data_IF_183148750164
#
_entry.id   IF_183148750164
#
_cell.length_a   1.000
_cell.length_b   1.000
_cell.length_c   1.000
_cell.angle_alpha   90.00
_cell.angle_beta   90.00
_cell.angle_gamma   90.00
#
_symmetry.space_group_name_H-M   'P 1'
#
loop_
_entity.id
_entity.type
_entity.pdbx_description
1 polymer ?
#
# COMPACT_ATOMS: atom_id res chain seq x y z
N UNK A 1 -2.10 16.19 6.45
CA UNK A 1 -2.17 15.32 7.03
C UNK A 1 -3.62 14.91 7.82
N UNK A 2 -4.24 13.58 7.97
CA UNK A 2 -4.81 13.65 8.73
C UNK A 2 -5.00 13.48 10.08
N UNK A 3 -6.05 12.94 10.67
CA UNK A 3 -5.51 12.99 12.30
C UNK A 3 -4.74 11.55 12.51
N UNK A 4 -5.04 10.51 11.81
CA UNK A 4 -4.00 8.93 11.69
C UNK A 4 -2.48 9.38 11.36
N UNK A 5 -2.40 10.58 11.33
CA UNK A 5 -0.91 11.02 10.86
C UNK A 5 -0.33 10.47 9.66
N UNK A 6 -1.21 10.28 8.21
CA UNK A 6 -0.97 9.66 7.27
C UNK A 6 -1.23 10.83 6.83
N UNK A 7 -0.75 10.98 5.50
CA UNK A 7 -0.93 11.76 3.81
C UNK A 7 -2.67 11.50 4.02
N UNK A 8 -3.94 12.50 3.89
CA UNK A 8 -4.41 12.21 2.80
C UNK A 8 -4.87 12.96 1.61
N UNK A 9 -5.42 11.93 1.25
CA UNK A 9 -5.75 11.79 -0.53
C UNK A 9 -7.09 11.76 -1.10
N UNK A 10 -7.20 12.68 -1.60
CA UNK A 10 -9.04 12.76 -2.24
C UNK A 10 -9.01 11.93 -3.04
N UNK A 11 -10.31 11.39 -3.56
CA UNK A 11 -10.40 10.29 -4.31
C UNK A 11 -9.93 10.69 -5.79
N UNK A 12 -9.46 9.79 -6.12
CA UNK A 12 -8.74 9.64 -8.10
C UNK A 12 -7.56 10.80 -7.92
N UNK A 13 -6.96 10.95 -6.36
CA UNK A 13 -6.17 11.99 -6.10
C UNK A 13 -4.36 12.10 -6.32
N UNK A 14 -4.55 10.42 -7.15
CA UNK A 14 -2.81 9.66 -6.46
C UNK A 14 -2.66 10.00 -8.33
N UNK A 15 -1.53 8.55 -8.74
CA UNK A 15 -1.78 8.38 -9.44
C UNK A 15 -2.29 7.54 -10.31
N UNK A 16 -3.38 6.52 -9.60
CA UNK A 16 -4.39 5.80 -9.90
C UNK A 16 -5.82 6.97 -10.20
N UNK A 17 -5.06 8.17 -10.78
CA UNK A 17 -6.48 9.13 -11.15
C UNK A 17 -8.03 8.72 -11.96
N UNK A 18 -8.00 7.16 -11.82
CA UNK A 18 -9.24 7.05 -12.14
C UNK A 18 -9.98 5.70 -11.74
N UNK A 19 -9.04 5.84 -10.53
CA UNK A 19 -9.58 4.39 -9.44
C UNK A 19 -10.14 5.32 -7.88
N UNK A 20 -11.37 4.86 -7.56
CA UNK A 20 -11.68 5.00 -6.72
C UNK A 20 -10.83 5.31 -5.46
N UNK A 21 -9.40 5.43 -5.51
CA UNK A 21 -8.64 5.40 -3.83
C UNK A 21 -8.78 6.46 -3.30
N UNK A 22 -8.77 6.86 -1.77
CA UNK A 22 -8.83 7.90 -1.38
C UNK A 22 -8.10 7.33 0.30
N UNK A 23 -8.40 8.77 0.91
CA UNK A 23 -8.18 8.73 2.49
C UNK A 23 -6.86 8.14 3.04
N UNK A 24 -6.67 7.46 3.04
CA UNK A 24 -4.69 6.30 3.74
C UNK A 24 -4.78 6.01 2.33
N UNK A 25 -3.71 6.17 1.77
CA UNK A 25 -3.65 5.68 0.25
C UNK A 25 -2.79 5.01 0.07
N UNK A 26 -1.66 4.23 0.46
CA UNK A 26 -1.04 3.49 0.23
C UNK A 26 0.30 3.73 -0.34
N UNK A 27 0.02 4.14 -1.49
CA UNK A 27 1.34 4.76 -2.40
C UNK A 27 1.76 5.84 -2.00
N UNK A 28 0.95 6.92 -1.39
CA UNK A 28 1.49 7.93 -1.12
C UNK A 28 1.97 8.44 0.17
N UNK A 29 1.62 7.08 1.04
CA UNK A 29 2.36 7.12 2.34
C UNK A 29 3.31 6.13 2.33
N UNK A 30 3.44 5.06 1.81
CA UNK A 30 4.78 4.48 1.46
C UNK A 30 5.96 5.96 1.08
N UNK A 31 5.44 6.58 0.14
CA UNK A 31 6.46 7.86 -0.52
C UNK A 31 6.77 8.53 0.52
N UNK A 32 5.72 9.29 1.56
CA UNK A 32 5.80 9.80 2.79
C UNK A 32 6.71 9.33 3.67
N UNK A 33 7.13 7.91 3.65
CA UNK A 33 7.45 7.38 4.57
C UNK A 33 9.11 7.27 4.35
N UNK A 34 9.43 6.96 2.84
CA UNK A 34 10.60 6.97 2.53
C UNK A 34 11.45 8.55 2.27
N UNK A 35 10.67 9.75 1.73
CA UNK A 35 10.92 10.64 2.20
C UNK A 35 10.99 11.46 3.13
N UNK A 36 10.09 10.88 4.25
CA UNK A 36 10.80 11.43 5.68
C UNK A 36 11.85 10.76 6.15
N UNK A 37 12.45 9.27 5.96
CA UNK A 37 13.36 8.90 6.13
C UNK A 37 14.95 9.24 5.34
N UNK A 38 14.16 10.08 4.38
CA UNK A 38 15.65 10.23 3.34
C UNK A 38 15.79 11.49 4.43
N UNK A 39 14.90 12.40 4.65
CA UNK A 39 14.86 13.59 5.32
C UNK A 39 16.10 13.51 6.63
N UNK A 40 15.32 12.51 7.66
CA UNK A 40 16.25 12.50 8.84
C UNK A 40 17.13 11.79 8.63
N UNK A 41 17.79 11.40 7.47
CA UNK A 41 18.99 10.79 7.04
C UNK A 41 19.89 12.20 7.11
N UNK A 42 19.27 12.78 6.36
CA UNK A 42 20.12 14.04 5.58
C UNK A 42 20.33 14.87 6.75
N UNK A 43 19.23 15.28 7.79
CA UNK A 43 19.56 16.00 8.56
C UNK A 43 20.49 15.61 9.94
N UNK A 44 21.06 13.93 9.91
CA UNK A 44 21.72 13.55 10.89
C UNK A 44 23.04 13.60 10.40
N UNK A 45 23.25 13.54 8.92
CA UNK A 45 24.80 13.64 8.01
C UNK A 45 25.02 15.22 8.20
N UNK A 46 23.92 16.03 8.25
CA UNK A 46 24.55 17.76 7.89
C UNK A 46 24.41 17.93 9.32
N UNK A 47 24.39 17.31 10.56
CA UNK A 47 24.56 17.88 11.88
C UNK A 47 23.79 18.85 12.32
N UNK A 48 22.24 19.24 11.63
CA UNK A 48 21.92 20.14 11.28
C UNK A 48 20.86 20.34 12.96
N UNK A 49 21.61 21.36 13.94
CA UNK A 49 20.77 21.95 14.87
C UNK A 49 19.08 22.15 14.86
N UNK A 50 19.15 22.70 13.86
CA UNK A 50 17.09 22.83 14.12
C UNK A 50 17.21 22.20 12.40
N UNK A 51 16.42 21.44 12.27
CA UNK A 51 15.57 21.04 11.00
C UNK A 51 14.66 21.82 10.64
N UNK A 52 15.22 22.53 9.32
CA UNK A 52 13.96 23.29 8.34
C UNK A 52 12.74 22.49 8.59
N UNK A 53 12.28 21.54 8.76
CA UNK A 53 11.27 20.53 8.36
C UNK A 53 11.23 19.65 9.58
N UNK A 54 10.35 19.59 10.02
CA UNK A 54 9.70 18.67 11.69
C UNK A 54 8.52 18.19 11.32
N UNK A 55 8.47 16.98 10.43
CA UNK A 55 7.51 16.18 10.35
C UNK A 55 6.69 15.80 11.64
N UNK A 56 5.86 15.83 11.63
CA UNK A 56 4.41 15.78 13.03
C UNK A 56 4.26 13.99 13.28
N UNK A 57 4.97 13.29 12.24
CA UNK A 57 4.95 11.91 12.84
C UNK A 57 6.37 11.48 12.06
N UNK A 58 7.66 10.76 12.49
CA UNK A 58 8.47 10.59 12.02
C UNK A 58 8.46 9.14 11.29
N UNK A 59 9.65 8.62 11.09
CA UNK A 59 9.72 7.30 9.83
C UNK A 59 9.31 6.05 10.40
N UNK A 60 9.58 6.13 11.62
CA UNK A 60 8.95 4.86 12.69
C UNK A 60 7.64 4.96 13.13
N UNK A 61 7.59 6.24 13.09
CA UNK A 61 5.86 6.40 13.40
C UNK A 61 4.60 6.01 12.52
N UNK A 62 5.60 6.82 10.99
CA UNK A 62 4.75 6.35 9.77
C UNK A 62 4.17 4.82 9.74
N UNK A 63 5.75 4.26 9.30
CA UNK A 63 5.91 2.36 9.16
C UNK A 63 4.64 1.90 10.35
N UNK A 64 5.01 2.01 11.74
CA UNK A 64 3.84 1.38 12.23
C UNK A 64 2.78 1.64 12.03
N UNK A 65 2.02 2.73 11.77
CA UNK A 65 0.74 3.03 11.32
C UNK A 65 0.44 2.68 10.16
N UNK A 66 1.07 2.50 8.60
CA UNK A 66 0.92 1.66 7.76
C UNK A 66 0.95 0.04 7.82
N UNK A 67 1.69 -0.55 8.59
CA UNK A 67 1.96 -2.02 8.92
C UNK A 67 0.77 -1.97 10.01
N UNK A 68 0.00 -1.39 10.87
CA UNK A 68 -1.34 -1.57 12.06
C UNK A 68 -2.26 -1.33 10.81
N UNK A 69 -3.01 -0.46 9.57
CA UNK A 69 -3.57 0.11 9.71
C UNK A 69 -3.86 -0.65 7.99
N UNK A 70 -2.73 -1.00 7.27
CA UNK A 70 -2.91 -1.76 6.43
C UNK A 70 -2.66 -3.20 5.71
N UNK A 71 -1.98 -3.19 6.22
CA UNK A 71 -1.44 -4.73 6.49
C UNK A 71 -2.40 -5.83 7.44
N UNK A 72 -3.58 -6.65 7.17
CA UNK A 72 -4.62 -7.17 7.70
C UNK A 72 -3.97 -8.56 8.27
N UNK A 73 -3.65 -8.56 9.47
CA UNK A 73 -3.66 -9.99 9.81
C UNK A 73 -4.38 -10.29 11.29
N UNK A 74 -5.23 -11.07 11.09
CA UNK A 74 -6.27 -10.87 12.30
C UNK A 74 -5.69 -11.92 13.40
N UNK A 75 -4.99 -12.73 13.32
CA UNK A 75 -3.90 -13.83 14.45
C UNK A 75 -3.38 -12.88 15.26
N UNK A 76 -2.42 -11.70 14.74
CA UNK A 76 -1.84 -11.21 15.47
C UNK A 76 -2.09 -10.40 15.61
N UNK A 77 -3.10 -9.49 15.49
CA UNK A 77 -4.10 -8.45 16.12
C UNK A 77 -4.73 -9.16 17.42
N UNK A 78 -5.03 -10.25 17.01
CA UNK A 78 -6.26 -10.59 18.39
C UNK A 78 -4.73 -11.13 19.89
N UNK A 79 -3.55 -11.17 19.19
CA UNK A 79 -2.31 -11.91 20.36
C UNK A 79 -1.90 -10.37 20.61
N UNK A 80 -1.83 -9.45 19.98
CA UNK A 80 -1.47 -7.88 20.20
C UNK A 80 -2.08 -6.77 20.63
N UNK A 81 -3.56 -7.29 20.63
CA UNK A 81 -4.25 -6.26 20.78
C UNK A 81 -3.87 -5.32 21.84
N UNK A 82 -3.58 -5.40 23.38
CA UNK A 82 -3.83 -4.81 24.24
C UNK A 82 -2.64 -4.22 24.54
N UNK A 83 -1.32 -4.46 24.42
CA UNK A 83 -0.10 -3.82 24.24
C UNK A 83 0.03 -2.69 22.78
N UNK A 84 -0.84 -2.90 21.88
CA UNK A 84 -0.71 -2.01 21.13
C UNK A 84 -2.05 -1.03 20.78
N UNK A 85 -3.27 -0.99 21.60
CA UNK A 85 -4.05 -0.36 21.92
C UNK A 85 -3.48 1.31 21.87
N UNK A 86 -2.82 1.53 23.29
CA UNK A 86 -2.16 2.73 23.56
C UNK A 86 -1.03 3.53 22.43
N UNK A 87 -0.29 2.47 21.91
CA UNK A 87 0.54 3.29 20.69
C UNK A 87 -0.55 3.35 19.25
N UNK A 88 -1.74 3.00 19.13
CA UNK A 88 -2.85 3.30 18.51
C UNK A 88 -3.65 4.29 18.58
N UNK A 89 -3.10 5.13 19.90
CA UNK A 89 -4.59 6.40 20.05
C UNK A 89 -4.80 6.78 19.03
N UNK A 90 -4.07 7.51 17.97
CA UNK A 90 -3.98 8.46 16.76
C UNK A 90 -4.62 7.85 15.71
N UNK A 91 -4.76 6.29 15.20
CA UNK A 91 -5.51 5.59 14.29
C UNK A 91 -6.61 4.61 14.83
N UNK A 92 -6.56 5.12 16.25
CA UNK A 92 -7.21 4.18 16.98
C UNK A 92 -8.94 3.77 16.18
N UNK A 93 -9.29 4.82 15.80
CA UNK A 93 -10.63 4.97 15.24
C UNK A 93 -10.54 4.18 14.26
N UNK A 94 -9.66 4.43 13.27
CA UNK A 94 -10.01 3.80 11.60
C UNK A 94 -9.54 2.19 11.58
N UNK A 95 -8.59 1.83 12.83
CA UNK A 95 -8.21 0.69 13.20
C UNK A 95 -9.68 0.05 13.65
N UNK A 96 -10.20 0.47 14.39
CA UNK A 96 -11.41 0.11 15.30
C UNK A 96 -12.29 -0.72 14.22
N UNK A 97 -13.01 0.86 13.27
CA UNK A 97 -13.96 0.78 12.65
C UNK A 97 -13.47 -0.79 11.10
N UNK A 98 -12.34 -0.92 10.82
CA UNK A 98 -11.78 -1.48 10.21
C UNK A 98 -11.52 -2.89 10.32
N UNK A 99 -11.51 -3.56 11.77
CA UNK A 99 -11.61 -5.01 12.83
C UNK A 99 -12.61 -5.04 12.95
N UNK A 100 -13.63 -4.38 13.73
CA UNK A 100 -14.93 -4.06 14.36
C UNK A 100 -16.10 -4.06 13.54
N UNK A 101 -16.27 -3.11 12.60
CA UNK A 101 -17.42 -3.55 11.74
C UNK A 101 -16.97 -4.45 10.74
N UNK A 102 -16.26 -4.52 10.35
CA UNK A 102 -15.37 -5.26 8.95
C UNK A 102 -15.25 -6.87 9.80
N UNK A 103 -15.87 -7.30 10.83
CA UNK A 103 -15.80 -8.90 11.22
C UNK A 103 -15.29 -10.15 10.26
N UNK A 104 -15.53 -9.64 9.09
CA UNK A 104 -15.55 -10.67 8.07
C UNK A 104 -14.49 -10.22 7.09
N UNK A 105 -13.71 -9.67 7.44
CA UNK A 105 -12.30 -9.60 6.61
C UNK A 105 -11.49 -10.22 6.85
N UNK A 106 -10.81 -11.35 5.94
CA UNK A 106 -9.79 -12.21 6.02
C UNK A 106 -8.57 -11.41 5.79
N UNK A 107 -7.11 -12.15 6.74
CA UNK A 107 -5.75 -11.85 6.63
C UNK A 107 -5.94 -11.85 4.88
N UNK A 108 -4.87 -10.79 4.59
CA UNK A 108 -4.80 -10.62 3.34
C UNK A 108 -2.90 -10.80 2.97
N UNK A 109 -2.72 -11.36 2.16
CA UNK A 109 -0.67 -11.72 1.74
C UNK A 109 -0.57 -10.80 1.25
N UNK A 110 -1.26 -9.32 1.16
CA UNK A 110 -0.88 -7.80 0.92
C UNK A 110 -1.22 -6.26 1.30
N UNK A 111 -0.65 -5.28 1.78
CA UNK A 111 -1.11 -4.40 1.95
C UNK A 111 -2.23 -3.70 1.08
N UNK A 112 -3.66 -3.48 1.92
CA UNK A 112 -4.42 -2.57 1.52
C UNK A 112 -4.13 -1.82 0.83
N UNK A 113 -4.62 -0.99 -0.77
CA UNK A 113 -4.49 -0.23 -1.72
C UNK A 113 -4.47 1.38 -0.90
N UNK A 114 -5.81 1.30 0.08
CA UNK A 114 -6.32 2.12 1.03
C UNK A 114 -7.25 1.82 1.85
N UNK A 115 -7.05 2.85 2.84
CA UNK A 115 -8.13 2.91 4.05
C UNK A 115 -9.62 3.87 4.02
N UNK A 116 -10.57 3.61 4.58
CA UNK A 116 -11.45 5.11 5.08
C UNK A 116 -11.79 4.55 6.14
N UNK A 117 -12.61 6.01 6.57
CA UNK A 117 -13.64 5.87 7.84
C UNK A 117 -14.32 4.29 7.69
N UNK A 118 -15.20 4.20 6.47
CA UNK A 118 -16.03 3.20 6.40
C UNK A 118 -15.72 2.24 5.75
N UNK A 119 -15.00 1.92 4.54
CA UNK A 119 -14.69 1.67 3.44
C UNK A 119 -13.31 1.78 3.48
N UNK A 120 -12.78 0.22 2.34
CA UNK A 120 -11.15 0.24 1.82
C UNK A 120 -11.76 -0.09 0.65
N UNK A 121 -10.29 -0.63 0.31
CA UNK A 121 -9.97 -1.44 -1.16
C UNK A 121 -9.64 -3.07 -0.66
N UNK A 122 -10.61 -4.06 -1.63
CA UNK A 122 -9.80 -4.69 -1.12
C UNK A 122 -9.10 -5.85 -2.33
N UNK A 123 -8.41 -4.93 -2.99
CA UNK A 123 -7.64 -5.78 -4.14
C UNK A 123 -6.49 -5.28 -4.08
N UNK A 124 -5.58 -6.07 -4.51
CA UNK A 124 -3.95 -5.51 -4.69
C UNK A 124 -3.91 -4.80 -5.26
N UNK A 125 -2.81 -3.30 -4.74
CA UNK A 125 -1.80 -2.58 -5.46
C UNK A 125 -0.67 -3.21 -5.58
N UNK A 126 -0.22 -3.25 -6.82
CA UNK A 126 0.74 -3.93 -7.58
C UNK A 126 2.21 -2.62 -6.80
N UNK A 127 1.95 -1.80 -7.36
CA UNK A 127 3.04 -0.29 -6.92
C UNK A 127 3.03 -0.49 -5.41
N UNK A 128 1.89 0.01 -5.05
CA UNK A 128 1.95 0.11 -3.56
C UNK A 128 2.76 -0.42 -2.98
N UNK A 129 2.67 -1.92 -2.75
CA UNK A 129 3.12 -2.96 -2.25
C UNK A 129 4.35 -3.56 -2.85
N UNK A 130 5.09 -3.42 -3.81
CA UNK A 130 6.38 -3.23 -4.18
C UNK A 130 7.21 -1.84 -3.71
N UNK A 131 7.09 -1.43 -3.83
CA UNK A 131 6.95 0.31 -3.60
C UNK A 131 7.40 -0.38 -1.73
N UNK A 132 6.35 -0.73 -1.11
CA UNK A 132 6.82 -0.95 0.32
C UNK A 132 7.61 -2.21 0.65
N UNK A 133 7.94 -2.88 0.14
CA UNK A 133 9.01 -3.45 -0.16
C UNK A 133 10.67 -3.27 -0.22
N UNK A 134 10.27 -2.19 -1.39
CA UNK A 134 11.68 -1.26 -1.70
C UNK A 134 12.11 -0.28 -1.09
N UNK A 135 11.38 0.33 -0.16
CA UNK A 135 11.17 1.08 0.95
C UNK A 135 11.65 0.60 1.93
N UNK A 136 11.40 -0.46 2.56
CA UNK A 136 11.42 -1.65 4.01
C UNK A 136 10.40 -1.41 4.63
N UNK A 137 8.98 -0.57 4.27
CA UNK A 137 8.00 -0.95 5.45
C UNK A 137 7.42 -1.80 5.14
N UNK A 138 7.80 -3.36 4.38
CA UNK A 138 7.39 -4.49 4.51
C UNK A 138 8.70 -5.01 4.81
N UNK A 139 8.51 -5.59 5.79
CA UNK A 139 9.60 -6.69 6.68
C UNK A 139 9.85 -8.23 5.70
N UNK A 140 10.59 -8.89 6.07
CA UNK A 140 10.86 -10.21 5.19
C UNK A 140 9.85 -11.15 5.25
N UNK A 141 8.95 -10.83 6.70
CA UNK A 141 7.57 -11.90 6.21
C UNK A 141 6.58 -11.59 5.13
N UNK A 142 6.23 -10.05 5.33
CA UNK A 142 5.56 -9.08 4.60
C UNK A 142 5.59 -9.54 3.26
N UNK A 143 7.06 -9.57 2.90
CA UNK A 143 7.75 -9.41 1.68
C UNK A 143 7.40 -10.44 0.95
N UNK A 144 7.64 -11.98 1.78
CA UNK A 144 7.57 -12.91 1.09
C UNK A 144 6.34 -13.56 0.90
N UNK A 145 5.02 -12.96 1.29
CA UNK A 145 4.25 -12.78 1.52
C UNK A 145 3.58 -12.26 -0.01
N UNK A 146 3.64 -11.31 0.05
CA UNK A 146 3.33 -10.41 -1.55
C UNK A 146 4.30 -10.73 -2.50
N UNK A 147 5.26 -11.06 -2.89
CA UNK A 147 5.72 -11.81 -3.65
C UNK A 147 5.16 -13.14 -4.27
N UNK A 148 5.11 -13.93 -3.00
CA UNK A 148 3.90 -15.27 -3.34
C UNK A 148 2.90 -15.04 -4.30
N UNK A 149 2.37 -13.69 -3.43
CA UNK A 149 0.40 -13.71 -3.86
C UNK A 149 0.82 -13.23 -5.27
N UNK A 150 1.54 -11.76 -5.46
CA UNK A 150 1.86 -11.72 -7.00
C UNK A 150 1.95 -12.71 -8.13
N UNK A 151 3.30 -13.79 -7.54
CA UNK A 151 3.16 -14.60 -8.41
C UNK A 151 1.92 -15.38 -8.72
N UNK A 152 1.48 -16.01 -7.59
CA UNK A 152 0.14 -17.05 -7.61
C UNK A 152 -0.95 -16.66 -8.33
N UNK A 153 -1.40 -15.26 -8.78
CA UNK A 153 -1.96 -14.38 -9.08
C UNK A 153 -1.70 -14.16 -10.83
N UNK A 154 -0.55 -14.65 -10.83
CA UNK A 154 -0.17 -14.03 -12.40
C UNK A 154 0.26 -12.85 -12.51
N UNK A 155 0.54 -11.70 -11.81
CA UNK A 155 -0.05 -10.36 -11.62
C UNK A 155 1.26 -9.95 -12.91
N UNK A 156 2.09 -10.45 -13.63
CA UNK A 156 3.24 -10.19 -14.44
C UNK A 156 2.70 -11.37 -15.78
N UNK A 157 1.20 -11.82 -15.86
CA UNK A 157 0.79 -12.47 -16.91
C UNK A 157 -0.53 -12.15 -17.34
N UNK A 158 -0.22 -11.50 -18.29
CA UNK A 158 0.73 -11.24 -19.59
C UNK A 158 1.58 -9.94 -18.73
N UNK A 159 3.16 -10.55 -19.52
CA UNK A 159 4.38 -9.58 -18.79
C UNK A 159 3.54 -8.39 -19.37
N UNK A 160 4.63 -7.43 -18.70
CA UNK A 160 5.18 -7.68 -17.22
C UNK A 160 4.56 -7.17 -16.07
N UNK A 161 3.70 -7.03 -15.68
CA UNK A 161 3.06 -6.12 -14.48
C UNK A 161 1.38 -5.44 -14.38
N UNK A 162 0.50 -5.95 -13.85
CA UNK A 162 -0.62 -5.44 -13.78
C UNK A 162 -0.52 -4.18 -12.62
N UNK A 163 -1.40 -3.22 -12.92
CA UNK A 163 -1.29 -2.37 -11.73
C UNK A 163 -2.37 -2.78 -10.58
N UNK A 164 -3.67 -3.47 -10.71
CA UNK A 164 -3.78 -4.24 -9.48
C UNK A 164 -4.56 -5.26 -10.29
N UNK A 165 -4.92 -6.33 -8.52
CA UNK A 165 -5.12 -7.69 -9.04
C UNK A 165 -6.66 -8.05 -7.77
N UNK A 166 -7.54 -8.53 -7.76
CA UNK A 166 -8.56 -8.34 -9.40
C UNK A 166 -9.10 -7.15 -9.82
N UNK A 167 -9.05 -7.29 -11.10
CA UNK A 167 -10.00 -5.85 -11.77
C UNK A 167 -11.10 -5.76 -11.27
N UNK A 168 -11.62 -4.43 -10.87
CA UNK A 168 -13.59 -4.11 -10.64
C UNK A 168 -13.54 -4.11 -11.88
N UNK A 169 -15.14 -5.00 -11.84
CA UNK A 169 -16.47 -5.11 -12.94
C UNK A 169 -16.98 -4.12 -12.02
N UNK A 170 -17.73 -3.79 -13.41
CA UNK A 170 -19.52 -2.87 -12.94
C UNK A 170 -20.16 -3.35 -12.02
N UNK A 171 -20.44 -2.94 -11.02
CA UNK A 171 -21.61 -3.31 -9.66
C UNK A 171 -21.18 -4.13 -8.44
N UNK A 172 -19.32 -3.92 -8.39
CA UNK A 172 -18.39 -4.20 -8.00
C UNK A 172 -18.38 -3.29 -6.64
N UNK A 173 -18.07 -3.21 -5.41
CA UNK A 173 -18.02 -2.35 -4.34
C UNK A 173 -16.95 -1.33 -4.40
N UNK A 174 -15.87 -1.28 -5.31
CA UNK A 174 -14.89 -0.76 -5.76
C UNK A 174 -15.35 0.28 -7.18
N UNK A 175 -16.25 -0.17 -7.82
CA UNK A 175 -17.01 0.16 -9.20
C UNK A 175 -17.55 1.76 -8.89
N UNK A 176 -17.06 2.53 -9.70
CA UNK A 176 -17.18 3.99 -9.71
C UNK A 176 -18.35 4.11 -11.76
N UNK A 177 -18.67 4.72 -11.92
CA UNK A 177 -19.31 5.04 -12.70
C UNK A 177 -18.49 5.80 -14.28
N UNK A 178 -17.53 6.80 -13.45
CA UNK A 178 -16.49 7.63 -14.45
C UNK A 178 -15.46 6.22 -14.58
N UNK A 179 -15.37 4.92 -14.29
CA UNK A 179 -14.17 4.39 -14.88
C UNK A 179 -14.36 3.69 -16.29
N UNK A 180 -15.79 4.38 -16.94
CA UNK A 180 -16.58 4.26 -17.95
C UNK A 180 -16.12 5.19 -19.01
N UNK A 181 -15.64 6.53 -18.22
CA UNK A 181 -15.04 7.27 -19.28
C UNK A 181 -14.23 7.16 -20.08
N UNK A 182 -14.54 7.44 -21.62
CA UNK A 182 -13.73 7.06 -22.96
C UNK A 182 -13.46 5.45 -22.88
N UNK A 183 -14.15 4.88 -21.96
CA UNK A 183 -13.62 3.07 -21.94
C UNK A 183 -12.41 3.09 -21.36
N UNK A 184 -11.41 4.40 -20.51
CA UNK A 184 -10.74 3.77 -20.26
C UNK A 184 -10.02 3.27 -19.12
N UNK A 185 -10.78 2.98 -18.67
CA UNK A 185 -10.22 2.13 -17.16
C UNK A 185 -11.65 0.92 -16.52
N UNK A 186 -11.63 0.24 -18.14
CA UNK A 186 -12.43 -0.63 -17.80
C UNK A 186 -11.65 -2.13 -17.47
N UNK A 187 -12.49 -2.96 -16.98
CA UNK A 187 -11.72 -4.52 -15.73
C UNK A 187 -10.32 -4.50 -17.52
N UNK A 188 -9.27 -4.88 -16.47
CA UNK A 188 -7.87 -5.18 -17.72
C UNK A 188 -7.24 -4.24 -18.32
N UNK A 189 -7.77 -2.61 -18.11
CA UNK A 189 -7.50 -1.76 -18.68
C UNK A 189 -6.72 -0.68 -17.46
N UNK A 190 -5.66 0.43 -18.25
CA UNK A 190 -5.21 1.50 -17.53
C UNK A 190 -5.08 0.94 -16.08
N UNK A 191 -5.50 1.90 -14.95
CA UNK A 191 -5.50 1.60 -13.41
C UNK A 191 -6.06 0.37 -13.14
N UNK A 192 -7.39 -0.19 -14.06
CA UNK A 192 -7.93 -1.45 -13.38
C UNK A 192 -7.67 -2.60 -13.85
N UNK A 193 -6.00 -3.01 -13.25
CA UNK A 193 -5.53 -4.12 -14.00
C UNK A 193 -4.83 -4.37 -15.48
N UNK A 194 -4.47 -2.96 -15.70
CA UNK A 194 -3.98 -2.75 -16.96
C UNK A 194 -2.59 -2.92 -16.70
N UNK A 195 -1.55 -3.71 -18.17
CA UNK A 195 -0.02 -3.51 -17.54
C UNK A 195 0.85 -2.43 -17.36
N UNK A 196 1.72 -2.32 -16.73
CA UNK A 196 2.60 -1.05 -16.62
C UNK A 196 4.07 -1.61 -16.87
N UNK A 197 4.72 -1.27 -17.99
CA UNK A 197 6.17 -1.12 -17.73
C UNK A 197 7.07 -0.70 -16.14
N UNK A 198 6.75 0.37 -16.08
CA UNK A 198 6.48 0.66 -15.22
C UNK A 198 6.37 -0.11 -14.14
N UNK A 199 6.15 -0.49 -13.14
CA UNK A 199 5.58 -1.52 -12.41
C UNK A 199 6.31 -2.62 -12.84
N UNK A 200 6.24 -3.08 -14.03
CA UNK A 200 7.42 -4.25 -14.24
C UNK A 200 8.86 -4.15 -13.63
N UNK A 201 9.70 -2.65 -14.01
CA UNK A 201 10.61 -2.79 -13.44
C UNK A 201 11.00 -2.45 -11.89
N UNK A 202 9.76 -2.22 -10.71
CA UNK A 202 9.57 -1.97 -9.72
C UNK A 202 9.52 -3.74 -9.62
N UNK A 203 9.00 -4.44 -9.95
CA UNK A 203 8.92 -5.45 -9.52
C UNK A 203 9.70 -6.74 -9.79
N UNK A 204 10.96 -6.49 -10.41
CA UNK A 204 12.45 -6.93 -11.08
C UNK A 204 13.07 -6.43 -9.27
N UNK A 205 13.19 -5.39 -9.40
CA UNK A 205 14.00 -4.44 -8.42
C UNK A 205 13.37 -5.11 -7.03
N UNK A 206 12.42 -5.38 -6.72
CA UNK A 206 11.95 -6.17 -5.57
C UNK A 206 12.11 -7.64 -5.55
N UNK A 207 12.35 -8.59 -6.58
CA UNK A 207 12.25 -9.65 -6.54
C UNK A 207 14.13 -9.97 -6.61
N UNK A 208 15.16 -8.53 -7.11
CA UNK A 208 16.37 -8.80 -7.07
C UNK A 208 16.81 -8.60 -5.78
N UNK A 209 16.29 -7.70 -4.90
CA UNK A 209 16.43 -7.54 -3.61
C UNK A 209 16.15 -8.17 -2.36
N UNK A 210 15.27 -9.77 -3.20
CA UNK A 210 15.46 -10.53 -1.96
C UNK A 210 15.84 -11.79 -2.59
N UNK A 211 16.91 -11.63 -3.33
CA UNK A 211 17.47 -13.07 -4.37
C UNK A 211 16.36 -13.97 -4.51
N UNK A 212 15.64 -13.56 -5.43
CA UNK A 212 14.58 -14.74 -6.26
C UNK A 212 15.09 -13.87 -7.50
N UNK A 213 16.21 -13.97 -7.90
CA UNK A 213 17.29 -13.92 -9.22
C UNK A 213 15.98 -14.93 -9.93
N UNK A 214 16.06 -15.99 -10.16
CA UNK A 214 15.20 -16.76 -11.07
C UNK A 214 14.02 -16.64 -11.80
N UNK A 215 13.38 -15.74 -10.75
CA UNK A 215 12.01 -15.01 -11.28
C UNK A 215 12.10 -14.00 -11.76
N UNK A 216 13.28 -12.89 -11.33
CA UNK A 216 13.46 -11.63 -11.67
C UNK A 216 13.82 -11.51 -12.82
N UNK A 217 15.04 -12.85 -13.27
CA UNK A 217 14.95 -13.41 -14.97
C UNK A 217 14.32 -13.13 -16.03
N UNK A 218 12.99 -13.98 -15.24
CA UNK A 218 11.53 -14.59 -16.02
C UNK A 218 10.97 -13.31 -16.52
N UNK A 219 11.15 -12.06 -15.81
CA UNK A 219 10.63 -10.65 -15.84
C UNK A 219 11.16 -9.70 -16.59
N UNK A 220 12.76 -10.08 -17.07
CA UNK A 220 13.47 -8.79 -18.11
C UNK A 220 13.16 -9.22 -19.64
#
# INVERSE_FOLDING_TARGET
MNECGLLEVPEAGDWMDLLAVRYNVLYDNVLYYAATLAHEQMAALLHASTPIYQPTVNADGINMRLNLLMWVDRCWVAEHFAEHLEKLKAIRLEWFMLYHNMGTISSRPFYLPWVAFREYGDWCDSLGNLLAILTGVADGHRTEHILRYLSQVGMAEPYPTKAIYPPIFPGENGWRDYFRSRNLNLPHQYHNGGIWPMIGGFHVAALVRHNWQNEAQQLL
#
